data_IF_249280827783
#
_entry.id   IF_249280827783
#
_cell.length_a   1.000
_cell.length_b   1.000
_cell.length_c   1.000
_cell.angle_alpha   90.00
_cell.angle_beta   90.00
_cell.angle_gamma   90.00
#
_symmetry.space_group_name_H-M   'P 1'
#
loop_
_entity.id
_entity.type
_entity.pdbx_description
1 polymer ?
#
# COMPACT_ATOMS: atom_id res chain seq x y z
N UNK A 1 -29.30 -18.02 -0.78
CA UNK A 1 -27.84 -17.86 -0.79
C UNK A 1 -27.36 -18.37 -2.16
N UNK A 2 -27.19 -17.27 -3.57
CA UNK A 2 -27.05 -17.24 -4.92
C UNK A 2 -25.35 -17.61 -4.61
N UNK A 3 -24.72 -18.13 -4.63
CA UNK A 3 -23.53 -18.92 -4.56
C UNK A 3 -23.16 -17.81 -5.82
N UNK A 4 -21.94 -16.88 -5.87
CA UNK A 4 -21.52 -16.02 -6.98
C UNK A 4 -20.68 -17.57 -7.74
N UNK A 5 -21.10 -17.53 -8.75
CA UNK A 5 -20.40 -18.43 -9.82
C UNK A 5 -18.57 -17.86 -9.99
N UNK A 6 -17.58 -18.48 -9.46
CA UNK A 6 -16.29 -18.06 -9.32
C UNK A 6 -16.28 -17.68 -11.03
N UNK A 7 -16.65 -18.83 -11.66
CA UNK A 7 -16.35 -18.61 -13.04
C UNK A 7 -16.87 -17.56 -13.57
N UNK A 8 -17.91 -16.92 -13.03
CA UNK A 8 -18.40 -15.62 -13.39
C UNK A 8 -17.27 -14.55 -12.81
N UNK A 9 -16.97 -14.52 -11.82
CA UNK A 9 -16.44 -13.48 -10.78
C UNK A 9 -15.10 -13.56 -11.34
N UNK A 10 -14.43 -14.32 -11.78
CA UNK A 10 -12.66 -14.59 -12.30
C UNK A 10 -13.05 -13.99 -13.73
N UNK A 11 -13.59 -14.02 -14.89
CA UNK A 11 -14.08 -13.80 -15.70
C UNK A 11 -14.48 -11.97 -15.75
N UNK A 12 -15.02 -11.65 -14.55
CA UNK A 12 -15.31 -10.42 -14.05
C UNK A 12 -14.05 -9.86 -14.18
N UNK A 13 -13.20 -10.15 -13.24
CA UNK A 13 -11.74 -9.44 -12.57
C UNK A 13 -10.51 -9.71 -14.04
N UNK A 14 -10.58 -10.48 -14.81
CA UNK A 14 -9.67 -10.52 -15.95
C UNK A 14 -10.37 -9.31 -16.83
N UNK A 15 -11.78 -9.61 -17.24
CA UNK A 15 -12.29 -8.40 -18.01
C UNK A 15 -11.70 -7.10 -17.26
N UNK A 16 -11.73 -6.43 -16.01
CA UNK A 16 -11.34 -5.74 -15.22
C UNK A 16 -10.09 -5.05 -16.12
N UNK A 17 -9.12 -6.44 -15.63
CA UNK A 17 -7.63 -6.16 -15.82
C UNK A 17 -7.19 -5.85 -17.07
N UNK A 18 -7.97 -6.32 -17.81
CA UNK A 18 -7.56 -5.98 -19.49
C UNK A 18 -7.61 -4.58 -19.64
N UNK A 19 -9.06 -4.09 -19.33
CA UNK A 19 -8.94 -2.73 -19.47
C UNK A 19 -8.17 -1.19 -18.70
N UNK A 20 -7.52 -1.37 -17.68
CA UNK A 20 -6.49 -1.16 -17.07
C UNK A 20 -5.39 -1.80 -16.29
N UNK A 21 -4.37 -1.24 -17.46
CA UNK A 21 -3.10 -1.96 -16.64
C UNK A 21 -3.03 -1.42 -15.23
N UNK A 22 -2.94 0.08 -14.79
CA UNK A 22 -2.75 0.32 -13.58
C UNK A 22 -3.61 -0.53 -12.37
N UNK A 23 -5.12 -1.10 -12.80
CA UNK A 23 -6.00 -1.96 -11.86
C UNK A 23 -4.76 -3.36 -11.52
N UNK A 24 -4.53 -3.79 -12.93
CA UNK A 24 -3.75 -5.42 -13.07
C UNK A 24 -2.52 -5.18 -12.10
N UNK A 25 -1.85 -3.99 -12.41
CA UNK A 25 -0.77 -3.99 -11.27
C UNK A 25 -1.24 -3.50 -9.62
N UNK A 26 -1.96 -3.19 -9.48
CA UNK A 26 -2.17 -2.92 -8.25
C UNK A 26 -2.74 -4.29 -7.37
N UNK A 27 -3.52 -4.93 -7.96
CA UNK A 27 -4.17 -6.33 -8.16
C UNK A 27 -3.32 -7.66 -7.68
N UNK A 28 -1.98 -7.19 -8.84
CA UNK A 28 -0.96 -8.27 -8.64
C UNK A 28 -0.17 -8.29 -8.00
N UNK A 29 0.43 -6.34 -6.80
CA UNK A 29 1.07 -6.40 -5.85
C UNK A 29 0.49 -6.61 -4.59
N UNK A 30 -1.24 -6.93 -4.64
CA UNK A 30 -2.01 -7.03 -3.43
C UNK A 30 -1.50 -8.81 -3.09
N UNK A 31 -1.65 -9.76 -4.70
CA UNK A 31 -1.70 -11.05 -4.44
C UNK A 31 -0.23 -11.32 -4.23
N UNK A 32 1.02 -10.51 -4.69
CA UNK A 32 2.35 -10.58 -4.04
C UNK A 32 2.23 -10.38 -2.29
N UNK A 33 1.80 -9.86 -1.64
CA UNK A 33 1.89 -8.98 -0.63
C UNK A 33 1.39 -10.37 0.12
N UNK A 34 0.07 -10.84 -0.14
CA UNK A 34 -0.90 -12.57 0.24
C UNK A 34 0.14 -13.50 0.52
N UNK A 35 0.93 -13.49 -0.31
CA UNK A 35 1.63 -14.91 -0.34
C UNK A 35 3.13 -14.45 0.11
N UNK A 36 3.33 -12.81 0.38
CA UNK A 36 4.79 -12.30 1.26
C UNK A 36 5.63 -13.84 2.25
N UNK A 37 4.40 -14.08 3.15
CA UNK A 37 5.26 -14.75 3.91
C UNK A 37 5.80 -16.19 3.23
N UNK A 38 5.07 -16.92 2.39
CA UNK A 38 5.22 -17.80 1.87
C UNK A 38 6.52 -17.73 0.44
N UNK A 39 6.98 -16.40 0.36
CA UNK A 39 7.52 -16.30 -0.75
C UNK A 39 8.57 -16.00 -0.05
N UNK A 40 8.87 -15.19 1.32
CA UNK A 40 9.98 -15.02 2.26
C UNK A 40 10.60 -16.29 2.56
N UNK A 41 9.62 -17.26 2.62
CA UNK A 41 10.34 -18.79 2.72
C UNK A 41 10.71 -19.46 1.92
N UNK A 42 10.92 -19.08 0.38
CA UNK A 42 11.22 -19.90 -0.24
C UNK A 42 12.38 -18.73 -1.00
N UNK A 43 12.83 -17.76 -0.11
CA UNK A 43 14.07 -17.24 -0.54
C UNK A 43 13.54 -16.17 -1.31
N UNK A 44 12.46 -15.87 -1.84
CA UNK A 44 12.25 -14.97 -2.59
C UNK A 44 11.62 -13.79 -1.65
N UNK A 45 12.15 -13.03 -1.15
CA UNK A 45 11.22 -11.65 -0.32
C UNK A 45 10.75 -10.78 -1.29
N UNK A 46 9.62 -10.34 -1.11
CA UNK A 46 8.87 -9.39 -1.80
C UNK A 46 9.23 -8.03 -0.80
N UNK A 47 10.39 -7.10 -1.06
CA UNK A 47 11.33 -5.98 -0.15
C UNK A 47 10.33 -4.99 -1.45
N UNK A 48 9.29 -4.36 -1.95
CA UNK A 48 9.10 -3.32 -2.50
C UNK A 48 7.93 -2.54 -1.86
N UNK A 49 7.12 -1.50 -2.08
CA UNK A 49 6.52 -1.06 -1.97
C UNK A 49 5.87 -0.09 -2.87
N UNK A 50 4.62 -0.24 -3.12
CA UNK A 50 3.35 0.43 -4.29
C UNK A 50 3.02 1.40 -4.22
N UNK A 51 3.68 2.38 -5.01
CA UNK A 51 4.04 3.92 -5.04
C UNK A 51 2.64 4.28 -5.85
N UNK A 52 1.55 4.97 -6.03
CA UNK A 52 0.57 5.67 -6.68
C UNK A 52 0.86 6.80 -7.07
N UNK A 53 1.09 7.53 -7.76
CA UNK A 53 1.85 8.66 -7.90
C UNK A 53 0.56 9.57 -9.34
N UNK A 54 0.09 10.56 -8.64
CA UNK A 54 -0.52 11.44 -10.23
C UNK A 54 -1.51 12.64 -9.55
N UNK A 55 -1.34 13.36 -10.19
CA UNK A 55 -2.54 14.65 -9.67
C UNK A 55 -3.58 14.11 -8.92
N UNK A 56 -4.21 15.41 -8.06
CA UNK A 56 -5.58 14.92 -7.47
C UNK A 56 -6.65 15.05 -8.36
N UNK A 57 -7.55 14.30 -8.24
CA UNK A 57 -8.65 13.67 -9.14
C UNK A 57 -8.64 12.67 -9.71
N UNK A 58 -7.49 11.83 -9.98
CA UNK A 58 -6.89 10.86 -10.95
C UNK A 58 -7.41 9.51 -10.45
N UNK A 59 -7.87 9.48 -9.13
CA UNK A 59 -8.80 8.01 -8.88
C UNK A 59 -7.55 7.18 -7.81
N UNK A 60 -6.47 7.84 -7.50
CA UNK A 60 -4.89 7.03 -6.82
C UNK A 60 -6.14 6.18 -5.66
N UNK A 61 -6.43 6.86 -4.83
CA UNK A 61 -7.21 6.28 -3.56
C UNK A 61 -8.43 5.54 -3.86
N UNK A 62 -9.16 5.45 -5.09
CA UNK A 62 -10.22 4.70 -5.28
C UNK A 62 -9.12 3.43 -5.84
N UNK A 63 -8.39 3.16 -6.58
CA UNK A 63 -7.39 2.31 -7.21
C UNK A 63 -7.32 1.73 -6.13
N UNK A 64 -6.59 2.00 -5.15
CA UNK A 64 -5.56 1.71 -3.43
C UNK A 64 -6.69 1.01 -2.90
N UNK A 65 -7.79 1.42 -2.71
CA UNK A 65 -9.17 0.54 -1.85
C UNK A 65 -9.45 -0.21 -2.62
N UNK A 66 -10.17 -0.18 -3.58
CA UNK A 66 -10.70 -1.35 -4.62
C UNK A 66 -9.69 -2.87 -4.84
N UNK A 67 -8.56 -1.98 -5.28
CA UNK A 67 -7.87 -3.11 -5.46
C UNK A 67 -6.35 -3.52 -4.48
N UNK A 68 -5.98 -2.67 -3.50
CA UNK A 68 -5.26 -3.39 -2.54
C UNK A 68 -5.96 -3.86 -1.35
N UNK A 69 -7.42 -3.70 -1.07
CA UNK A 69 -7.99 -3.75 0.12
C UNK A 69 -8.85 -5.25 0.03
N UNK A 70 -8.57 -6.20 -1.10
CA UNK A 70 -9.67 -7.30 -1.24
C UNK A 70 -9.68 -8.45 -0.30
N UNK A 71 -9.00 -8.61 0.67
CA UNK A 71 -8.66 -9.30 1.71
C UNK A 71 -8.77 -8.85 2.89
N UNK A 72 -9.51 -7.65 2.98
CA UNK A 72 -9.72 -7.02 4.08
C UNK A 72 -11.63 -7.16 4.34
N UNK A 73 -11.75 -6.32 5.32
CA UNK A 73 -13.11 -6.54 5.82
C UNK A 73 -14.35 -5.58 4.91
N UNK A 74 -15.00 -6.06 3.96
CA UNK A 74 -15.82 -5.42 3.29
C UNK A 74 -16.57 -4.73 3.72
N UNK A 75 -16.85 -4.85 4.82
CA UNK A 75 -17.99 -3.93 5.66
C UNK A 75 -17.53 -2.66 5.95
N UNK A 76 -16.71 -2.48 5.97
CA UNK A 76 -16.06 -1.21 6.78
C UNK A 76 -15.90 -0.03 5.49
N UNK A 77 -16.19 0.93 5.25
CA UNK A 77 -15.93 2.37 4.28
C UNK A 77 -14.37 2.34 4.21
N UNK A 78 -14.08 2.61 5.29
CA UNK A 78 -11.90 2.43 5.00
C UNK A 78 -11.39 1.09 5.77
N UNK A 79 -10.81 0.83 4.83
CA UNK A 79 -9.17 -0.47 5.05
C UNK A 79 -9.13 -0.18 6.92
N UNK A 80 -8.79 -1.49 7.21
CA UNK A 80 -8.63 -1.03 8.56
C UNK A 80 -7.44 -0.85 9.13
N UNK A 81 -6.44 -0.69 8.08
CA UNK A 81 -4.99 -0.46 7.86
C UNK A 81 -4.85 0.66 7.37
N UNK A 82 -5.66 1.87 6.88
CA UNK A 82 -5.81 3.43 6.23
C UNK A 82 -4.97 3.98 7.03
N UNK A 83 -3.96 4.51 6.63
CA UNK A 83 -3.42 6.11 7.40
C UNK A 83 -3.21 7.17 6.46
N UNK A 84 -3.11 8.49 6.86
CA UNK A 84 -2.96 9.68 5.98
C UNK A 84 -2.08 10.16 6.51
N UNK A 85 -1.31 11.78 6.26
CA UNK A 85 -0.65 12.34 6.56
C UNK A 85 -0.32 12.67 7.78
N UNK A 86 -1.54 12.83 8.64
CA UNK A 86 -1.58 13.06 9.80
C UNK A 86 -1.13 11.77 11.18
N UNK A 87 -1.34 10.40 10.18
CA UNK A 87 -0.68 8.95 11.06
C UNK A 87 0.40 9.43 12.05
N UNK A 88 0.61 8.82 13.08
CA UNK A 88 1.44 8.59 13.15
C UNK A 88 3.16 7.42 12.76
N UNK A 89 4.07 7.80 12.86
CA UNK A 89 5.25 6.72 12.67
C UNK A 89 5.02 5.27 13.22
N UNK A 90 4.99 5.63 14.58
CA UNK A 90 4.13 4.54 15.49
C UNK A 90 3.30 3.29 14.87
N UNK A 91 2.13 4.40 15.09
CA UNK A 91 0.83 3.46 14.40
C UNK A 91 0.61 3.13 13.19
N UNK A 92 1.91 3.69 12.25
CA UNK A 92 2.01 3.06 10.62
C UNK A 92 2.98 2.05 11.08
N UNK A 93 3.93 1.53 11.55
CA UNK A 93 4.33 0.84 11.98
C UNK A 93 4.15 -0.44 12.72
N UNK A 94 3.35 0.02 14.05
CA UNK A 94 2.77 -1.39 14.64
C UNK A 94 1.46 -1.90 13.26
N UNK A 95 0.86 -1.36 12.52
CA UNK A 95 0.33 -2.05 11.92
C UNK A 95 1.24 -2.41 10.45
N UNK A 96 2.40 -2.05 10.00
CA UNK A 96 2.63 -2.90 9.32
C UNK A 96 3.68 -4.23 10.13
N UNK A 97 3.40 -4.03 11.06
CA UNK A 97 4.15 -5.72 11.71
C UNK A 97 2.81 -6.45 11.92
N UNK A 98 1.79 -6.35 12.55
CA UNK A 98 0.54 -6.74 12.75
C UNK A 98 -0.27 -7.27 11.86
N UNK A 99 -0.17 -6.36 10.77
CA UNK A 99 -0.77 -7.39 9.42
C UNK A 99 -0.25 -8.04 8.46
N UNK A 100 0.18 -9.26 8.94
CA UNK A 100 0.73 -10.83 8.69
C UNK A 100 0.22 -10.87 7.10
N UNK A 101 0.44 -10.62 5.64
CA UNK A 101 0.47 -11.12 4.36
C UNK A 101 -0.79 -9.94 3.45
N UNK A 102 -1.06 -8.94 4.89
CA UNK A 102 -1.93 -7.93 4.38
C UNK A 102 -1.48 -6.65 3.55
N UNK A 103 -2.19 -6.07 3.12
CA UNK A 103 -2.01 -4.17 2.66
C UNK A 103 -2.21 -3.34 3.64
N UNK A 104 -1.41 -2.40 4.07
CA UNK A 104 -1.24 -1.18 4.91
C UNK A 104 -1.11 0.16 4.10
N UNK A 105 -2.60 0.46 3.44
CA UNK A 105 -2.45 2.00 2.66
C UNK A 105 -2.17 3.12 3.74
N UNK A 106 -1.02 4.01 3.21
CA UNK A 106 -0.87 5.51 3.29
C UNK A 106 -1.12 6.04 2.34
N UNK A 107 -2.38 6.74 2.56
CA UNK A 107 -3.23 6.92 1.91
C UNK A 107 -3.05 8.88 1.74
N UNK A 108 -3.35 9.53 0.42
CA UNK A 108 -3.27 11.20 0.15
C UNK A 108 -1.95 11.31 1.10
N UNK A 109 -1.31 11.52 0.24
CA UNK A 109 -0.07 12.01 0.46
C UNK A 109 0.39 13.21 -0.36
N UNK A 110 -0.24 14.58 0.23
CA UNK A 110 -0.30 15.80 -0.82
C UNK A 110 0.96 16.40 -0.41
N UNK A 111 0.96 17.89 -1.26
CA UNK A 111 2.05 18.52 -0.69
C UNK A 111 1.38 19.30 0.02
N UNK A 112 2.36 20.04 1.27
CA UNK A 112 1.96 21.57 1.58
C UNK A 112 2.76 22.63 1.66
N UNK A 113 1.69 23.74 1.43
CA UNK A 113 2.64 24.84 1.61
C UNK A 113 3.58 25.42 2.46
N UNK A 114 3.38 24.57 3.90
CA UNK A 114 4.07 25.20 4.88
C UNK A 114 5.31 24.06 4.68
N UNK A 115 6.58 24.50 4.91
CA UNK A 115 7.78 23.80 4.89
C UNK A 115 7.86 22.96 5.57
N UNK A 116 7.69 23.13 6.75
CA UNK A 116 7.55 22.66 8.01
C UNK A 116 7.11 21.46 8.21
N UNK A 117 6.01 21.53 7.64
CA UNK A 117 4.81 20.14 7.52
C UNK A 117 4.76 19.44 6.35
N UNK A 118 5.60 20.25 5.33
CA UNK A 118 6.62 19.07 4.15
C UNK A 118 7.15 18.58 4.13
N UNK A 119 8.37 19.26 5.06
CA UNK A 119 9.69 18.37 6.09
C UNK A 119 9.08 16.84 6.65
N UNK A 120 8.12 17.17 7.38
CA UNK A 120 7.50 16.40 8.26
C UNK A 120 6.99 15.28 7.36
N UNK A 121 6.40 15.54 6.64
CA UNK A 121 5.38 14.08 5.76
C UNK A 121 6.29 13.69 4.35
N UNK A 122 7.87 14.60 4.64
CA UNK A 122 8.79 13.52 3.51
C UNK A 122 9.63 12.85 4.70
N UNK A 123 9.61 12.99 5.58
CA UNK A 123 10.75 12.22 6.75
C UNK A 123 9.37 11.01 7.63
N UNK A 124 8.06 11.28 7.38
CA UNK A 124 7.48 10.00 7.46
C UNK A 124 7.35 9.62 6.32
N UNK A 125 7.27 9.41 5.43
CA UNK A 125 7.50 8.83 4.30
C UNK A 125 8.44 8.03 4.16
N UNK A 126 9.69 8.56 3.95
CA UNK A 126 11.02 7.89 4.15
C UNK A 126 11.20 6.58 5.52
N UNK A 127 10.61 6.80 6.07
CA UNK A 127 10.73 5.85 7.50
C UNK A 127 10.10 4.84 6.77
N UNK A 128 8.58 5.28 6.61
CA UNK A 128 7.73 4.22 5.90
C UNK A 128 8.35 2.98 5.04
N UNK A 129 8.58 3.75 3.97
CA UNK A 129 8.97 2.92 2.79
C UNK A 129 10.18 1.94 3.71
N UNK A 130 11.72 2.60 4.06
CA UNK A 130 12.41 1.92 4.50
C UNK A 130 11.85 0.85 5.95
N UNK A 131 11.53 0.81 6.32
CA UNK A 131 10.10 -0.34 7.48
C UNK A 131 9.94 -1.10 6.96
N UNK A 132 8.80 -0.36 5.58
CA UNK A 132 8.02 -1.46 4.92
C UNK A 132 9.20 -2.60 4.12
N UNK A 133 10.13 -1.90 3.61
CA UNK A 133 11.26 -2.80 2.86
C UNK A 133 12.42 -3.23 4.06
N UNK A 134 12.55 -3.01 4.48
CA UNK A 134 13.86 -3.82 5.15
C UNK A 134 13.24 -5.03 5.96
N UNK A 135 13.80 -5.83 5.63
CA UNK A 135 13.32 -7.70 6.52
C UNK A 135 13.81 -7.24 7.93
N UNK A 136 15.53 -6.17 8.36
CA UNK A 136 15.41 -6.24 9.71
C UNK A 136 14.46 -5.96 10.43
N UNK A 137 14.56 -6.54 11.28
CA UNK A 137 13.56 -6.58 12.66
C UNK A 137 13.72 -4.65 13.08
N UNK A 138 12.90 -4.15 13.32
CA UNK A 138 12.48 -3.03 14.25
C UNK A 138 12.93 -3.09 16.15
N UNK A 139 14.38 -2.58 16.29
CA UNK A 139 13.70 -2.71 17.89
C UNK A 139 12.76 -1.48 18.42
N UNK A 140 11.63 -1.91 19.09
CA UNK A 140 11.26 -1.29 20.15
C UNK A 140 11.24 -1.70 21.44
N UNK A 141 11.06 -0.22 22.03
CA UNK A 141 11.81 -0.07 23.78
C UNK A 141 10.10 -0.71 24.31
N UNK A 142 10.13 -1.78 24.81
CA UNK A 142 9.09 -2.24 25.59
C UNK A 142 9.91 -2.21 26.99
N UNK A 143 9.49 -1.30 27.87
CA UNK A 143 10.16 -1.57 29.41
C UNK A 143 11.54 -1.37 28.97
N UNK A 144 12.44 -2.41 29.49
CA UNK A 144 14.08 -2.49 29.60
C UNK A 144 14.27 -3.57 28.35
N UNK A 145 13.60 -4.07 27.65
CA UNK A 145 14.09 -4.69 26.47
C UNK A 145 13.41 -4.39 25.09
N UNK A 146 14.92 -4.81 24.09
CA UNK A 146 14.46 -3.98 22.79
C UNK A 146 13.58 -5.31 22.06
N UNK A 147 12.10 -5.36 21.60
CA UNK A 147 11.65 -5.80 20.71
C UNK A 147 11.92 -5.84 19.26
N UNK A 148 12.00 -7.29 18.84
CA UNK A 148 12.65 -7.04 17.24
C UNK A 148 11.29 -7.21 16.73
N UNK A 149 10.65 -6.17 15.95
CA UNK A 149 9.60 -5.80 15.00
C UNK A 149 9.47 -6.46 13.70
N UNK A 150 9.45 -7.42 13.01
CA UNK A 150 9.63 -7.90 11.17
C UNK A 150 7.95 -7.12 11.01
N UNK A 151 8.49 -6.47 10.06
CA UNK A 151 7.20 -5.59 8.60
C UNK A 151 6.95 -7.38 7.89
N UNK A 152 5.60 -7.35 8.47
CA UNK A 152 4.78 -8.57 7.66
C UNK A 152 4.02 -8.09 6.46
N UNK A 153 3.47 -6.81 6.32
CA UNK A 153 2.75 -6.27 5.66
C UNK A 153 3.37 -5.88 4.37
N UNK A 154 2.35 -6.22 3.33
CA UNK A 154 2.87 -5.06 2.27
C UNK A 154 2.87 -3.62 2.04
N UNK A 155 2.81 -2.33 1.79
CA UNK A 155 3.06 -1.04 1.69
C UNK A 155 2.24 -0.73 0.45
N UNK A 156 1.26 0.02 0.85
CA UNK A 156 0.66 0.92 -0.68
C UNK A 156 0.54 1.86 -0.62
N UNK A 157 1.43 3.61 -1.30
CA UNK A 157 1.23 4.60 -0.89
C UNK A 157 0.61 5.19 -1.92
N UNK A 158 -0.38 6.30 -2.03
CA UNK A 158 -0.82 7.28 -2.28
C UNK A 158 -0.58 8.75 -2.39
N UNK A 159 -0.19 9.27 -3.33
CA UNK A 159 0.76 10.52 -3.08
C UNK A 159 0.38 11.27 -4.37
N UNK A 160 0.78 12.69 -3.97
CA UNK A 160 0.83 13.58 -5.34
C UNK A 160 2.50 14.01 -5.70
N UNK A 161 3.20 13.79 -5.27
CA UNK A 161 4.44 13.56 -5.03
C UNK A 161 5.32 12.32 -4.96
N UNK A 162 6.42 12.83 -5.83
CA UNK A 162 7.46 11.55 -5.52
C UNK A 162 8.21 11.50 -4.60
N UNK A 163 9.11 10.14 -4.29
CA UNK A 163 10.08 10.05 -3.13
C UNK A 163 11.14 10.98 -3.41
N UNK A 164 11.67 11.82 -2.41
CA UNK A 164 12.76 12.79 -2.92
C UNK A 164 14.09 11.92 -2.96
N UNK A 165 14.76 11.46 -2.33
CA UNK A 165 15.41 10.16 -2.20
C UNK A 165 15.93 9.06 -2.82
N UNK A 166 16.59 8.89 -4.17
CA UNK A 166 16.35 7.79 -5.16
C UNK A 166 16.63 6.38 -4.46
N UNK A 167 17.08 6.55 -2.77
CA UNK A 167 17.67 5.20 -2.28
C UNK A 167 16.05 4.55 -2.34
N UNK A 168 15.08 5.69 -1.91
CA UNK A 168 13.47 5.48 -1.75
C UNK A 168 12.85 4.87 -3.08
N UNK A 169 12.85 5.43 -4.36
CA UNK A 169 12.70 5.09 -5.81
C UNK A 169 12.99 4.17 -6.01
N UNK A 170 14.36 3.27 -5.53
CA UNK A 170 14.47 1.65 -5.97
C UNK A 170 14.04 1.12 -5.06
N UNK A 171 13.14 1.16 -4.03
CA UNK A 171 12.08 0.54 -3.10
C UNK A 171 11.20 0.76 -3.30
N UNK A 172 10.88 0.97 -4.61
CA UNK A 172 9.23 1.74 -4.88
C UNK A 172 8.98 0.57 -6.26
N UNK A 173 8.02 0.05 -6.51
CA UNK A 173 7.14 -0.47 -7.64
C UNK A 173 6.02 1.35 -8.20
N UNK A 174 6.67 2.15 -8.69
CA UNK A 174 6.15 3.16 -8.96
C UNK A 174 4.75 2.85 -10.51
N UNK A 175 3.61 3.27 -9.99
CA UNK A 175 2.36 3.28 -10.68
C UNK A 175 1.86 4.77 -10.85
N UNK A 176 2.24 5.55 -12.19
CA UNK A 176 1.70 6.23 -12.19
C UNK A 176 0.96 6.65 -12.94
N UNK A 177 -0.51 7.55 -12.59
CA UNK A 177 -1.34 7.79 -13.55
C UNK A 177 -1.35 9.01 -14.16
N UNK A 178 -1.27 9.22 -15.55
CA UNK A 178 -1.27 10.38 -16.09
C UNK A 178 -2.73 11.17 -16.42
N UNK A 179 -3.94 10.11 -16.69
CA UNK A 179 -4.92 10.27 -16.94
C UNK A 179 -6.14 10.02 -15.74
N UNK A 180 -7.25 10.64 -15.64
CA UNK A 180 -8.20 10.09 -15.08
C UNK A 180 -8.82 8.90 -15.01
N UNK A 181 -8.54 7.76 -14.80
CA UNK A 181 -9.02 6.84 -14.76
C UNK A 181 -10.95 6.76 -14.55
N UNK A 182 -10.86 6.22 -15.64
CA UNK A 182 -12.83 6.06 -16.25
C UNK A 182 -13.13 5.64 -15.09
N UNK A 183 -14.56 6.27 -14.34
CA UNK A 183 -14.90 5.80 -13.65
C UNK A 183 -15.50 4.24 -13.46
N UNK A 184 -14.79 3.86 -12.15
CA UNK A 184 -15.14 2.48 -12.01
C UNK A 184 -16.00 2.10 -11.35
N UNK A 185 -17.44 2.32 -12.09
CA UNK A 185 -18.85 2.33 -11.64
C UNK A 185 -19.16 1.13 -11.89
N UNK A 186 -19.46 -0.05 -10.81
CA UNK A 186 -19.96 -1.15 -10.81
C UNK A 186 -21.42 -0.85 -11.87
N UNK A 187 -21.38 -2.07 -13.17
CA UNK A 187 -22.32 -2.51 -13.79
C UNK A 187 -22.90 -2.87 -13.28
#
# INVERSE_FOLDING_TARGET
GDGLDVGTAVTGLVTAFQRTPEAMMAFTFTLFTAMRSLLQQAGLPVNSVLYIVGIQGFGKSQLAKRYCTLFDDSTRRLPANSFDAGSTFASIRDALAQQRDLVVLLDDLCHSSIASEEAKRRKLLSRVIRSATNITSFGKKSGNRNVEITCAAGLVVTAEMLPSAASELTRCVLLRLDHQLADFEPS
#
